data_IF_451371314332
#
_entry.id   IF_451371314332
#
_cell.length_a   1.000
_cell.length_b   1.000
_cell.length_c   1.000
_cell.angle_alpha   90.00
_cell.angle_beta   90.00
_cell.angle_gamma   90.00
#
_symmetry.space_group_name_H-M   'P 1'
#
loop_
_entity.id
_entity.type
_entity.pdbx_description
1 polymer ?
#
# COMPACT_ATOMS: atom_id res chain seq x y z
N UNK A 1 -25.16 22.64 -54.32
CA UNK A 1 -26.03 23.03 -53.05
C UNK A 1 -25.99 22.14 -52.33
N UNK A 2 -24.86 23.01 -51.54
CA UNK A 2 -24.50 23.45 -50.43
C UNK A 2 -24.74 22.85 -48.82
N UNK A 3 -23.07 22.38 -48.52
CA UNK A 3 -22.01 22.51 -47.35
C UNK A 3 -23.42 23.28 -46.43
N UNK A 4 -23.48 22.09 -45.11
CA UNK A 4 -22.83 22.45 -43.88
C UNK A 4 -23.75 20.77 -42.88
N UNK A 5 -22.35 20.59 -42.70
CA UNK A 5 -22.59 19.75 -41.37
C UNK A 5 -20.74 19.11 -40.90
N UNK A 6 -20.59 20.53 -40.21
CA UNK A 6 -18.97 20.14 -39.99
C UNK A 6 -18.90 20.95 -38.79
N UNK A 7 -20.15 21.39 -38.13
CA UNK A 7 -19.89 21.85 -36.75
C UNK A 7 -20.50 21.49 -35.53
N UNK A 8 -21.20 20.13 -35.71
CA UNK A 8 -21.36 19.60 -34.74
C UNK A 8 -20.41 18.34 -33.89
N UNK A 9 -19.21 17.95 -34.23
CA UNK A 9 -18.36 17.34 -33.62
C UNK A 9 -17.24 18.08 -32.79
N UNK A 10 -17.04 19.26 -33.30
CA UNK A 10 -16.15 20.27 -31.91
C UNK A 10 -16.85 19.98 -30.27
N UNK A 11 -17.84 20.26 -30.12
CA UNK A 11 -18.66 19.82 -28.92
C UNK A 11 -18.81 18.72 -28.14
N UNK A 12 -19.16 17.72 -28.88
CA UNK A 12 -19.04 16.29 -28.55
C UNK A 12 -18.24 15.89 -28.13
N UNK A 13 -16.53 16.47 -28.53
CA UNK A 13 -15.34 15.88 -28.22
C UNK A 13 -15.04 16.76 -26.86
N UNK A 14 -15.34 17.62 -26.35
CA UNK A 14 -15.23 18.48 -25.47
C UNK A 14 -15.65 18.14 -24.01
N UNK A 15 -17.10 17.11 -24.15
CA UNK A 15 -17.78 16.31 -22.87
C UNK A 15 -16.99 15.59 -22.94
N UNK A 16 -16.22 14.63 -23.71
CA UNK A 16 -15.38 13.34 -23.18
C UNK A 16 -13.97 13.27 -23.37
N UNK A 17 -13.91 14.21 -22.12
CA UNK A 17 -12.16 14.38 -21.44
C UNK A 17 -12.42 12.58 -20.78
N UNK A 18 -11.52 12.28 -21.07
CA UNK A 18 -11.30 10.98 -20.38
C UNK A 18 -10.96 10.99 -18.82
N UNK A 19 -12.03 10.59 -18.19
CA UNK A 19 -11.91 10.96 -16.46
C UNK A 19 -11.80 9.78 -16.14
N UNK A 20 -11.14 8.47 -16.73
CA UNK A 20 -10.31 7.38 -16.19
C UNK A 20 -9.01 6.98 -16.73
N UNK A 21 -8.09 6.48 -16.00
CA UNK A 21 -6.63 6.12 -16.53
C UNK A 21 -7.02 5.51 -17.69
N UNK A 22 -6.07 6.30 -18.53
CA UNK A 22 -5.81 5.53 -20.03
C UNK A 22 -5.07 4.23 -19.73
N UNK A 23 -5.59 3.12 -19.28
CA UNK A 23 -4.64 1.95 -19.24
C UNK A 23 -3.87 1.54 -20.70
N UNK A 24 -4.45 1.86 -21.99
CA UNK A 24 -3.77 1.59 -22.88
C UNK A 24 -2.08 2.84 -23.14
N UNK A 25 -2.47 3.99 -23.20
CA UNK A 25 -1.57 5.09 -23.03
C UNK A 25 -0.34 4.78 -21.75
N UNK A 26 -0.96 4.62 -21.08
CA UNK A 26 -0.19 3.77 -19.56
C UNK A 26 1.06 2.85 -20.33
N UNK A 27 -0.02 1.86 -20.82
CA UNK A 27 1.09 0.87 -21.22
C UNK A 27 2.09 1.07 -22.32
N UNK A 28 1.44 2.02 -23.54
CA UNK A 28 2.41 2.48 -24.31
C UNK A 28 3.83 3.25 -23.55
N UNK A 29 3.69 3.91 -22.64
CA UNK A 29 4.43 4.87 -22.53
C UNK A 29 5.21 3.83 -21.32
N UNK A 30 5.21 3.00 -20.65
CA UNK A 30 5.64 2.15 -19.81
C UNK A 30 6.18 0.75 -19.79
N UNK A 31 6.15 0.48 -21.13
CA UNK A 31 6.22 -0.90 -21.98
C UNK A 31 7.78 -1.13 -22.01
N UNK A 32 8.37 0.10 -22.62
CA UNK A 32 9.86 0.15 -22.58
C UNK A 32 10.66 -0.59 -21.20
N UNK A 33 10.20 0.35 -20.37
CA UNK A 33 10.93 0.10 -18.99
C UNK A 33 10.58 -0.95 -18.33
N UNK A 34 9.40 -1.22 -18.82
CA UNK A 34 8.52 -3.09 -17.99
C UNK A 34 9.99 -3.60 -18.96
N UNK A 35 10.03 -4.03 -20.17
CA UNK A 35 10.27 -5.12 -20.86
C UNK A 35 12.63 -4.73 -20.29
N UNK A 36 13.12 -4.03 -20.49
CA UNK A 36 13.95 -3.70 -19.77
C UNK A 36 14.21 -4.04 -18.13
N UNK A 37 13.35 -3.94 -17.57
CA UNK A 37 13.36 -4.95 -16.06
C UNK A 37 13.09 -5.90 -16.13
N UNK A 38 12.13 -6.44 -16.85
CA UNK A 38 12.37 -8.30 -17.13
C UNK A 38 13.19 -8.70 -18.07
N UNK A 39 13.97 -8.10 -18.59
CA UNK A 39 15.22 -9.10 -18.88
C UNK A 39 16.24 -8.89 -18.44
N UNK A 40 16.03 -7.95 -17.38
CA UNK A 40 17.38 -7.75 -16.31
C UNK A 40 16.82 -8.78 -14.85
N UNK A 41 16.22 -9.09 -15.05
CA UNK A 41 15.57 -10.06 -13.94
C UNK A 41 14.86 -9.50 -12.67
N UNK A 42 14.61 -8.03 -12.87
CA UNK A 42 13.97 -7.07 -11.84
C UNK A 42 12.65 -7.29 -11.34
N UNK A 43 12.22 -8.13 -12.63
CA UNK A 43 10.86 -8.19 -12.53
C UNK A 43 10.09 -9.34 -13.09
N UNK A 44 8.75 -10.39 -12.66
CA UNK A 44 8.52 -11.25 -12.96
C UNK A 44 9.71 -12.99 -12.75
N UNK A 45 10.19 -12.55 -11.38
CA UNK A 45 10.85 -13.39 -10.69
C UNK A 45 10.76 -14.32 -9.86
N UNK A 46 11.05 -15.52 -10.09
CA UNK A 46 10.06 -17.15 -9.46
C UNK A 46 11.54 -17.30 -8.44
N UNK A 47 11.08 -17.36 -7.15
CA UNK A 47 12.17 -17.32 -6.14
C UNK A 47 11.63 -18.46 -5.18
N UNK A 48 12.76 -19.63 -4.18
CA UNK A 48 12.01 -19.35 -3.02
C UNK A 48 12.19 -19.15 -1.88
N UNK A 49 11.73 -19.28 -0.98
CA UNK A 49 11.93 -18.59 0.55
C UNK A 49 12.99 -19.19 1.08
N UNK A 50 14.21 -18.25 1.49
CA UNK A 50 15.00 -18.52 2.83
C UNK A 50 14.81 -18.02 3.86
N UNK A 51 15.84 -18.45 5.11
CA UNK A 51 16.19 -17.64 6.21
C UNK A 51 16.30 -16.10 5.80
N UNK A 52 15.98 -15.36 7.08
CA UNK A 52 16.35 -13.97 7.54
C UNK A 52 16.37 -13.72 6.32
N UNK A 53 15.57 -12.94 5.64
CA UNK A 53 15.00 -12.11 4.54
C UNK A 53 15.78 -12.71 3.21
N UNK A 54 16.79 -13.42 3.10
CA UNK A 54 16.82 -14.28 1.91
C UNK A 54 15.80 -15.03 0.92
N UNK A 55 16.08 -14.98 -0.40
CA UNK A 55 15.51 -15.71 -1.11
C UNK A 55 16.71 -16.40 -1.94
N UNK A 56 16.36 -17.39 -2.71
CA UNK A 56 17.18 -18.09 -4.23
C UNK A 56 16.23 -17.61 -5.31
N UNK A 57 16.74 -17.15 -6.46
CA UNK A 57 16.25 -16.75 -8.04
C UNK A 57 16.06 -18.49 -8.18
N UNK A 58 14.89 -18.57 -8.33
CA UNK A 58 14.57 -19.89 -8.89
C UNK A 58 15.53 -20.43 -10.28
N UNK A 59 15.83 -19.67 -11.01
CA UNK A 59 16.30 -19.61 -12.42
C UNK A 59 18.27 -19.44 -12.48
N UNK A 60 17.90 -18.99 -11.53
CA UNK A 60 19.59 -18.69 -11.60
C UNK A 60 20.57 -19.08 -10.50
N UNK A 61 19.70 -19.64 -9.40
CA UNK A 61 20.06 -20.39 -7.83
C UNK A 61 20.26 -19.25 -7.34
N UNK A 62 20.96 -17.73 -8.00
CA UNK A 62 21.46 -16.86 -6.67
C UNK A 62 21.03 -16.71 -5.34
N UNK A 63 21.55 -16.52 -4.36
CA UNK A 63 20.56 -15.91 -3.29
C UNK A 63 20.74 -14.60 -3.06
N UNK A 64 19.89 -13.58 -2.59
CA UNK A 64 19.79 -12.61 -2.63
C UNK A 64 19.20 -12.03 -1.26
N UNK A 65 19.39 -10.86 -0.68
CA UNK A 65 18.94 -10.10 0.29
C UNK A 65 17.58 -9.43 -0.08
N UNK A 66 16.30 -9.74 0.12
CA UNK A 66 15.23 -9.42 -0.42
C UNK A 66 14.30 -8.09 0.54
N UNK A 67 14.81 -6.93 -0.39
CA UNK A 67 13.88 -5.96 0.51
C UNK A 67 12.39 -5.29 -0.51
N UNK A 68 11.69 -6.33 -1.07
CA UNK A 68 10.76 -5.91 -2.16
C UNK A 68 9.20 -6.41 -1.26
N UNK A 69 9.23 -7.87 -0.07
CA UNK A 69 8.30 -8.51 0.72
C UNK A 69 7.87 -7.52 1.58
N UNK A 70 6.64 -7.32 1.84
CA UNK A 70 6.19 -6.30 3.10
C UNK A 70 5.96 -7.03 4.33
N UNK A 71 6.65 -8.06 4.11
CA UNK A 71 6.45 -9.13 5.74
C UNK A 71 7.22 -8.42 6.89
N UNK A 72 7.07 -7.10 7.68
CA UNK A 72 7.94 -5.96 7.71
C UNK A 72 8.63 -6.42 9.14
N UNK A 73 7.62 -7.52 9.97
CA UNK A 73 7.79 -7.78 11.31
C UNK A 73 8.20 -9.88 11.26
N UNK A 74 8.46 -9.98 9.78
CA UNK A 74 8.71 -11.41 9.58
C UNK A 74 7.73 -12.60 10.11
N UNK A 75 6.29 -12.51 10.79
CA UNK A 75 5.81 -12.97 11.10
C UNK A 75 5.09 -14.04 9.76
N UNK A 76 5.12 -13.71 9.04
CA UNK A 76 4.66 -14.29 7.99
C UNK A 76 5.76 -15.98 7.83
N UNK A 77 7.08 -15.53 8.41
CA UNK A 77 7.61 -16.57 8.24
C UNK A 77 7.85 -17.83 9.81
N UNK A 78 7.10 -16.99 10.71
CA UNK A 78 7.04 -17.60 12.07
C UNK A 78 6.04 -18.70 12.50
N UNK A 79 6.98 -19.50 12.95
CA UNK A 79 7.05 -21.10 13.19
C UNK A 79 5.88 -21.28 13.58
N UNK A 80 4.86 -20.40 14.73
CA UNK A 80 3.77 -20.81 15.44
C UNK A 80 2.52 -20.24 14.63
N UNK A 81 2.77 -19.38 13.42
CA UNK A 81 1.96 -18.83 12.73
C UNK A 81 1.40 -19.86 11.31
N UNK A 82 3.20 -20.35 10.61
CA UNK A 82 2.64 -21.11 9.67
C UNK A 82 2.59 -22.90 10.45
N UNK A 83 2.47 -23.26 11.76
CA UNK A 83 1.81 -24.42 12.39
C UNK A 83 0.16 -24.05 12.47
N UNK A 84 0.27 -22.95 12.72
CA UNK A 84 -1.41 -22.93 12.98
C UNK A 84 -2.17 -22.56 11.95
N UNK A 85 -1.49 -22.15 10.84
CA UNK A 85 -1.98 -21.79 9.67
C UNK A 85 -1.80 -23.64 8.89
N UNK A 86 -1.39 -24.23 9.00
CA UNK A 86 -1.47 -25.76 8.65
C UNK A 86 -2.41 -26.50 9.34
N UNK A 87 -2.63 -26.02 10.57
CA UNK A 87 -3.77 -27.29 11.41
C UNK A 87 -4.91 -26.32 11.61
N UNK A 88 -5.21 -24.96 11.02
CA UNK A 88 -6.84 -24.53 10.79
C UNK A 88 -7.47 -25.29 9.77
N UNK A 89 -6.41 -26.09 8.14
CA UNK A 89 -7.38 -26.29 7.37
C UNK A 89 -7.66 -27.69 7.64
N UNK A 90 -7.36 -28.36 8.96
CA UNK A 90 -7.33 -29.94 9.17
C UNK A 90 -8.38 -30.10 9.91
N UNK A 91 -8.50 -29.32 10.72
CA UNK A 91 -9.27 -28.88 12.33
C UNK A 91 -11.00 -28.30 11.39
N UNK A 92 -10.99 -27.76 10.42
CA UNK A 92 -12.42 -27.09 9.65
C UNK A 92 -12.72 -28.16 8.64
N UNK A 93 -11.48 -29.11 8.01
CA UNK A 93 -11.92 -29.85 7.09
C UNK A 93 -12.23 -29.62 5.50
N UNK A 94 -11.79 -28.11 5.60
CA UNK A 94 -12.30 -27.36 4.45
C UNK A 94 -11.34 -25.99 4.29
N UNK A 95 -11.08 -26.11 2.71
CA UNK A 95 -9.76 -24.94 2.90
C UNK A 95 -10.74 -23.41 2.46
N UNK A 96 -11.63 -23.43 2.31
CA UNK A 96 -12.32 -22.60 1.46
C UNK A 96 -14.07 -22.01 2.70
N UNK A 97 -13.79 -23.08 3.08
CA UNK A 97 -15.92 -22.81 3.32
C UNK A 97 -17.06 -22.13 2.18
N UNK A 98 -16.92 -22.59 1.50
CA UNK A 98 -17.56 -22.01 0.12
C UNK A 98 -18.86 -21.57 0.23
N UNK A 99 -19.43 -20.27 1.00
CA UNK A 99 -20.87 -20.08 0.71
C UNK A 99 -21.04 -18.56 0.54
N UNK A 100 -21.98 -18.14 0.57
CA UNK A 100 -22.13 -16.26 0.59
C UNK A 100 -22.42 -16.12 2.31
N UNK A 101 -21.55 -15.67 2.17
CA UNK A 101 -21.10 -15.12 4.13
C UNK A 101 -22.53 -14.26 5.10
N UNK A 102 -23.45 -13.58 4.09
CA UNK A 102 -24.58 -13.51 4.34
C UNK A 102 -25.73 -14.33 4.87
N UNK A 103 -25.24 -16.06 4.69
CA UNK A 103 -26.06 -17.11 5.26
C UNK A 103 -25.11 -17.64 6.39
N UNK A 104 -24.05 -18.02 6.16
CA UNK A 104 -23.49 -18.84 7.03
C UNK A 104 -21.99 -18.18 7.07
N UNK A 105 -20.96 -18.05 8.26
CA UNK A 105 -19.90 -18.08 8.36
C UNK A 105 -19.34 -19.12 9.28
N UNK A 106 -18.04 -19.43 8.98
CA UNK A 106 -17.06 -20.33 9.86
C UNK A 106 -17.01 -20.10 11.09
N UNK A 107 -17.40 -20.58 11.86
CA UNK A 107 -17.02 -20.04 13.60
C UNK A 107 -15.31 -19.26 13.75
N UNK A 108 -14.18 -20.46 13.07
CA UNK A 108 -12.95 -19.54 13.27
C UNK A 108 -12.60 -18.16 12.47
N UNK A 109 -13.67 -17.65 11.53
CA UNK A 109 -13.37 -16.45 10.97
C UNK A 109 -14.31 -15.37 11.92
N UNK A 110 -15.48 -16.09 12.53
CA UNK A 110 -16.30 -15.26 13.51
C UNK A 110 -15.85 -14.86 14.86
N UNK A 111 -14.48 -15.77 15.40
CA UNK A 111 -13.97 -15.63 16.66
C UNK A 111 -12.23 -14.82 16.01
N UNK A 112 -11.83 -14.80 14.90
CA UNK A 112 -10.75 -14.24 14.36
C UNK A 112 -11.32 -12.49 14.25
N UNK A 113 -12.64 -12.48 13.92
CA UNK A 113 -13.23 -10.84 13.95
C UNK A 113 -13.59 -10.36 15.03
N UNK A 114 -13.97 -10.91 16.19
CA UNK A 114 -13.99 -10.75 17.63
C UNK A 114 -12.67 -10.31 18.36
N UNK A 115 -11.75 -11.59 17.76
CA UNK A 115 -9.92 -11.49 18.30
C UNK A 115 -9.96 -10.10 18.25
N UNK A 116 -9.55 -9.48 17.01
CA UNK A 116 -9.16 -8.68 15.95
C UNK A 116 -9.67 -7.06 16.80
N UNK A 117 -11.53 -7.29 17.18
CA UNK A 117 -12.18 -5.54 17.46
C UNK A 117 -11.31 -5.90 18.48
N UNK A 118 -11.41 -6.88 19.55
CA UNK A 118 -10.53 -6.82 20.91
C UNK A 118 -9.36 -5.89 20.88
N UNK A 119 -8.39 -6.57 19.80
CA UNK A 119 -7.00 -6.21 19.80
C UNK A 119 -6.91 -4.84 19.56
N UNK A 120 -7.78 -4.33 18.71
CA UNK A 120 -7.65 -3.25 18.02
C UNK A 120 -8.32 -2.11 19.04
N UNK A 121 -9.14 -2.78 19.89
CA UNK A 121 -9.91 -1.64 20.37
C UNK A 121 -10.85 -1.20 19.86
N UNK A 122 -11.63 -1.45 18.95
CA UNK A 122 -12.66 -0.71 18.06
C UNK A 122 -14.06 -1.67 18.33
N UNK A 123 -15.31 -1.17 17.76
CA UNK A 123 -16.48 -1.97 17.96
C UNK A 123 -16.79 -2.71 17.16
N UNK A 124 -16.36 -3.01 16.21
CA UNK A 124 -16.20 -4.63 15.20
C UNK A 124 -15.06 -4.44 14.03
N UNK A 125 -14.83 -5.76 13.92
CA UNK A 125 -13.69 -5.72 12.26
C UNK A 125 -14.21 -6.60 11.30
N UNK A 126 -14.91 -6.18 10.58
CA UNK A 126 -14.56 -7.41 8.93
C UNK A 126 -13.79 -7.77 8.28
N UNK A 127 -13.53 -8.98 8.57
CA UNK A 127 -12.50 -9.44 7.51
C UNK A 127 -12.79 -9.66 5.87
N UNK A 128 -12.05 -9.85 4.90
CA UNK A 128 -11.80 -9.89 3.76
C UNK A 128 -10.74 -10.65 3.03
N UNK A 129 -10.72 -11.60 2.19
CA UNK A 129 -9.72 -12.14 1.44
C UNK A 129 -9.02 -11.44 1.16
N UNK A 130 -8.92 -9.45 0.92
CA UNK A 130 -8.33 -8.73 0.86
C UNK A 130 -8.35 -7.76 1.57
N UNK A 131 -7.34 -6.73 1.28
CA UNK A 131 -7.55 -5.22 1.44
C UNK A 131 -8.50 -4.89 -0.04
N UNK A 132 -8.22 -4.62 -0.86
CA UNK A 132 -8.68 -4.29 -2.30
C UNK A 132 -10.11 -5.06 -2.09
N UNK A 133 -10.69 -6.02 -1.42
CA UNK A 133 -11.82 -6.56 -1.69
C UNK A 133 -13.00 -5.47 -0.49
N UNK A 134 -11.82 -5.80 0.42
CA UNK A 134 -12.49 -4.41 1.47
C UNK A 134 -13.29 -3.00 1.15
N UNK A 135 -11.78 -2.94 0.60
CA UNK A 135 -12.22 -1.31 -0.30
C UNK A 135 -13.48 -1.25 -1.28
N UNK A 136 -13.33 -2.09 -1.98
CA UNK A 136 -14.48 -2.45 -3.29
C UNK A 136 -16.07 -2.64 -2.64
N UNK A 137 -15.79 -3.58 -1.28
CA UNK A 137 -16.81 -3.68 -0.95
C UNK A 137 -17.54 -2.11 0.15
N UNK A 138 -16.75 -1.47 0.53
CA UNK A 138 -17.04 -0.59 1.24
C UNK A 138 -17.41 1.09 0.78
N UNK A 139 -16.42 1.28 -0.19
CA UNK A 139 -16.80 2.71 -0.70
C UNK A 139 -17.57 3.02 -1.60
N UNK A 140 -18.54 1.68 -2.34
CA UNK A 140 -20.01 2.49 -3.10
C UNK A 140 -20.57 2.78 -1.92
N UNK A 141 -20.40 1.78 -0.34
CA UNK A 141 -21.57 2.18 0.37
C UNK A 141 -21.74 3.13 1.12
N UNK A 142 -20.23 3.97 0.87
CA UNK A 142 -20.07 4.97 1.24
C UNK A 142 -20.55 6.43 1.15
N UNK A 143 -20.15 6.22 -0.76
CA UNK A 143 -20.88 7.05 -1.56
C UNK A 143 -22.56 7.01 -1.86
N UNK A 144 -23.11 5.69 -1.83
CA UNK A 144 -24.43 5.80 -1.73
C UNK A 144 -24.95 6.34 -0.65
N UNK A 145 -24.36 7.33 0.18
CA UNK A 145 -25.45 7.49 2.15
C UNK A 145 -24.94 6.32 2.64
N UNK A 146 -24.58 5.28 2.83
CA UNK A 146 -25.30 4.07 3.55
C UNK A 146 -24.52 3.87 4.80
N UNK A 147 -23.24 4.61 5.12
CA UNK A 147 -22.75 5.23 6.40
C UNK A 147 -23.00 6.06 6.68
N UNK A 148 -23.97 7.33 5.97
CA UNK A 148 -23.83 8.76 6.85
C UNK A 148 -24.57 8.87 7.04
N UNK A 149 -25.92 8.12 7.45
CA UNK A 149 -27.77 8.28 7.47
C UNK A 149 -28.75 8.76 6.03
N UNK A 150 -27.82 7.98 5.12
CA UNK A 150 -28.76 8.70 3.86
C UNK A 150 -28.09 9.58 3.23
N UNK A 151 -27.35 10.65 3.45
CA UNK A 151 -26.66 11.62 3.06
C UNK A 151 -25.51 11.02 2.41
N UNK A 152 -25.51 11.33 0.62
CA UNK A 152 -24.50 10.85 0.18
C UNK A 152 -23.37 12.14 -0.02
N UNK A 153 -22.13 11.72 0.82
CA UNK A 153 -20.74 12.63 0.71
C UNK A 153 -19.96 13.57 -0.86
N UNK A 154 -20.05 14.58 -0.86
CA UNK A 154 -19.05 14.95 -1.82
C UNK A 154 -17.54 14.00 -1.33
N UNK A 155 -17.12 13.04 -2.35
CA UNK A 155 -16.13 12.14 -1.79
C UNK A 155 -14.82 12.87 -2.25
N UNK A 156 -13.78 12.88 -1.50
CA UNK A 156 -12.45 13.57 -2.01
C UNK A 156 -11.31 12.67 -1.38
N UNK A 157 -10.79 12.59 -2.99
CA UNK A 157 -9.66 11.27 -2.62
C UNK A 157 -8.29 12.51 -2.66
N UNK A 158 -7.63 11.54 -1.93
CA UNK A 158 -5.54 12.30 -2.00
C UNK A 158 -5.73 11.09 -3.35
N UNK A 159 -4.44 12.34 -3.88
CA UNK A 159 -3.75 12.21 -5.63
C UNK A 159 -2.85 10.60 -5.26
N UNK A 160 -2.05 10.34 -4.06
CA UNK A 160 -1.74 9.72 -3.51
C UNK A 160 -2.01 7.96 -3.04
N UNK A 161 -3.51 8.27 -3.13
CA UNK A 161 -4.20 6.92 -2.78
C UNK A 161 -4.25 5.78 -3.56
N UNK A 162 -3.66 4.78 -2.38
CA UNK A 162 -3.30 3.59 -3.10
C UNK A 162 -4.35 2.85 -4.65
N UNK A 163 -3.97 2.37 -5.27
CA UNK A 163 -4.45 1.95 -6.73
C UNK A 163 -5.61 1.42 -6.33
N UNK A 164 -6.19 0.63 -5.46
CA UNK A 164 -7.09 -0.31 -4.90
C UNK A 164 -8.10 0.52 -4.33
N UNK A 165 -7.90 2.17 -3.88
CA UNK A 165 -9.06 2.87 -3.64
C UNK A 165 -9.46 3.47 -4.52
N UNK A 166 -8.50 4.29 -5.80
CA UNK A 166 -8.32 4.61 -7.21
C UNK A 166 -9.66 4.24 -7.97
N UNK A 167 -8.90 2.97 -8.17
CA UNK A 167 -10.20 1.96 -9.10
C UNK A 167 -11.52 2.79 -9.15
N UNK A 168 -12.05 2.81 -7.76
CA UNK A 168 -13.62 3.19 -7.21
C UNK A 168 -14.02 4.57 -7.78
N UNK A 169 -13.63 5.36 -8.54
CA UNK A 169 -13.55 6.57 -8.93
C UNK A 169 -14.53 6.98 -9.95
N UNK A 170 -14.75 5.78 -10.73
CA UNK A 170 -15.72 6.01 -12.22
C UNK A 170 -17.50 4.98 -11.28
N UNK A 171 -17.25 3.98 -10.29
CA UNK A 171 -18.06 3.35 -10.15
C UNK A 171 -18.88 4.64 -9.02
N UNK A 172 -18.08 5.32 -7.90
CA UNK A 172 -18.09 6.06 -7.27
C UNK A 172 -18.86 7.18 -7.75
N UNK A 173 -18.72 7.98 -9.19
CA UNK A 173 -19.28 9.12 -9.47
C UNK A 173 -20.71 8.89 -9.75
N UNK A 174 -21.28 7.42 -10.16
CA UNK A 174 -22.54 7.27 -10.85
C UNK A 174 -23.61 7.47 -9.07
N UNK A 175 -22.83 7.34 -8.23
CA UNK A 175 -24.12 7.85 -6.93
C UNK A 175 -23.04 8.95 -6.52
N UNK A 176 -22.37 9.68 -6.82
CA UNK A 176 -21.71 11.36 -6.03
C UNK A 176 -20.44 12.33 -6.40
N UNK A 177 -20.39 13.33 -6.14
CA UNK A 177 -19.52 13.69 -6.56
C UNK A 177 -18.16 13.61 -6.11
N UNK A 178 -16.86 13.32 -7.22
CA UNK A 178 -15.65 12.73 -6.62
C UNK A 178 -14.57 13.72 -6.74
N UNK A 179 -13.87 14.20 -5.99
CA UNK A 179 -12.75 15.69 -6.31
C UNK A 179 -11.72 14.80 -5.81
N UNK A 180 -10.35 14.91 -6.79
CA UNK A 180 -8.93 14.59 -6.23
C UNK A 180 -7.94 15.69 -6.00
N UNK A 181 -7.46 16.00 -4.80
CA UNK A 181 -6.92 16.82 -4.39
C UNK A 181 -5.17 16.38 -4.40
N UNK A 182 -4.49 17.61 -4.13
CA UNK A 182 -3.03 16.95 -4.27
C UNK A 182 -2.97 16.58 -2.62
N UNK A 183 -1.60 15.92 -2.56
CA UNK A 183 -0.81 14.80 -1.62
C UNK A 183 -1.41 16.07 -0.31
N UNK A 184 -2.23 15.16 0.63
CA UNK A 184 -2.36 15.82 1.96
C UNK A 184 -2.73 17.53 2.20
N UNK A 185 -3.39 17.92 0.90
CA UNK A 185 -3.75 19.20 0.71
C UNK A 185 -5.04 19.66 1.96
N UNK A 186 -4.75 19.90 3.29
CA UNK A 186 -5.79 19.67 4.24
C UNK A 186 -6.57 21.71 3.96
N UNK A 187 -5.46 22.44 3.36
CA UNK A 187 -6.36 23.80 2.87
C UNK A 187 -7.73 23.31 1.82
N UNK A 188 -6.90 22.64 0.62
CA UNK A 188 -8.52 22.50 -0.07
C UNK A 188 -9.00 21.70 0.41
N UNK A 189 -9.31 20.74 1.31
CA UNK A 189 -9.93 19.67 2.11
C UNK A 189 -10.86 20.46 2.77
N UNK A 190 -10.14 21.30 3.39
CA UNK A 190 -10.92 22.05 4.93
C UNK A 190 -12.17 23.18 3.64
N UNK A 191 -11.68 23.99 2.70
CA UNK A 191 -12.72 24.17 1.84
C UNK A 191 -13.54 23.85 1.20
N UNK A 192 -13.30 22.90 0.96
CA UNK A 192 -14.89 21.99 0.59
C UNK A 192 -15.31 21.41 1.90
N UNK A 193 -15.15 20.97 2.54
CA UNK A 193 -15.71 21.03 4.26
C UNK A 193 -16.88 22.22 4.52
N UNK A 194 -15.96 23.31 4.08
CA UNK A 194 -17.04 24.76 4.26
C UNK A 194 -18.16 24.92 3.67
N UNK A 195 -17.96 24.15 2.45
CA UNK A 195 -18.54 24.47 0.99
C UNK A 195 -19.65 23.14 0.91
N UNK A 196 -19.83 22.22 1.37
CA UNK A 196 -20.44 21.03 1.45
C UNK A 196 -21.10 20.72 2.64
N UNK A 197 -22.44 20.23 2.85
CA UNK A 197 -23.28 19.45 3.90
C UNK A 197 -22.41 18.49 4.48
N UNK A 198 -21.66 17.86 3.59
CA UNK A 198 -20.76 16.45 4.12
C UNK A 198 -20.06 16.27 2.95
N UNK A 199 -18.72 15.98 3.67
CA UNK A 199 -17.64 15.33 2.94
C UNK A 199 -16.91 14.10 3.47
N UNK A 200 -16.44 13.24 2.57
CA UNK A 200 -15.74 12.24 3.27
C UNK A 200 -14.16 12.28 2.68
N UNK A 201 -13.29 12.35 3.25
CA UNK A 201 -11.71 12.08 2.70
C UNK A 201 -11.44 10.26 2.40
N UNK A 202 -10.89 10.16 1.64
CA UNK A 202 -10.27 8.97 1.24
C UNK A 202 -8.80 9.01 0.74
N UNK A 203 -7.84 8.09 1.24
CA UNK A 203 -6.58 8.63 1.54
C UNK A 203 -5.94 7.01 2.35
N UNK A 204 -4.45 6.79 1.94
CA UNK A 204 -3.78 5.97 2.74
C UNK A 204 -3.38 6.29 4.10
N UNK A 205 -3.69 5.71 5.16
CA UNK A 205 -2.60 6.03 6.60
C UNK A 205 -1.31 5.96 6.61
N UNK A 206 -0.94 5.35 5.70
CA UNK A 206 0.74 5.34 5.86
C UNK A 206 1.10 4.74 3.60
N UNK A 207 1.37 5.41 3.35
CA UNK A 207 1.66 5.55 1.99
C UNK A 207 2.30 4.38 1.39
N UNK A 208 2.15 3.67 0.66
CA UNK A 208 2.62 2.67 -0.48
C UNK A 208 4.36 2.87 -0.81
N UNK A 209 4.18 4.35 -1.36
CA UNK A 209 5.59 5.42 -1.60
C UNK A 209 6.41 6.24 -0.76
N UNK A 210 6.01 5.86 0.71
CA UNK A 210 6.48 6.50 1.92
C UNK A 210 5.74 7.89 1.88
N UNK A 211 5.45 8.14 3.19
CA UNK A 211 4.71 9.33 3.85
C UNK A 211 3.20 8.49 4.52
N UNK A 212 3.04 9.49 5.04
CA UNK A 212 1.67 9.44 6.16
C UNK A 212 0.28 10.35 5.65
N UNK A 213 -0.63 10.10 6.04
CA UNK A 213 -1.64 10.73 6.66
C UNK A 213 -1.67 11.74 7.62
N UNK A 214 -1.77 13.02 7.59
CA UNK A 214 -1.68 13.55 8.61
C UNK A 214 -3.35 13.62 9.27
N UNK A 215 -3.22 12.18 10.55
CA UNK A 215 -4.56 11.67 11.16
C UNK A 215 -4.84 13.13 12.40
N UNK A 216 -3.96 13.41 13.29
CA UNK A 216 -4.36 14.39 13.83
C UNK A 216 -4.88 15.75 13.31
N UNK A 217 -4.65 16.59 11.95
CA UNK A 217 -5.34 17.56 11.79
C UNK A 217 -6.72 17.06 10.68
N UNK A 218 -6.88 15.75 10.16
CA UNK A 218 -8.03 14.67 9.77
C UNK A 218 -9.22 14.90 10.58
N UNK A 219 -8.71 14.43 11.74
CA UNK A 219 -9.54 15.01 13.31
C UNK A 219 -10.52 15.91 13.56
N UNK A 220 -9.22 16.83 13.47
CA UNK A 220 -9.53 18.59 13.89
C UNK A 220 -10.58 18.89 12.63
N UNK A 221 -10.57 18.48 11.50
CA UNK A 221 -11.77 18.50 10.43
C UNK A 221 -12.93 17.70 10.80
N UNK A 222 -12.75 16.63 10.75
CA UNK A 222 -13.74 16.03 11.64
C UNK A 222 -14.78 16.14 12.62
N UNK A 223 -14.21 16.86 13.75
CA UNK A 223 -14.74 17.39 14.99
C UNK A 223 -15.10 18.89 14.06
N UNK A 224 -15.03 19.76 13.72
CA UNK A 224 -15.05 20.79 12.81
C UNK A 224 -16.37 21.15 12.13
N UNK A 225 -16.05 19.87 11.11
CA UNK A 225 -17.08 19.68 10.01
C UNK A 225 -18.03 18.68 9.84
N UNK A 226 -17.69 17.56 10.82
CA UNK A 226 -18.23 15.85 10.51
C UNK A 226 -17.50 15.46 9.42
N UNK A 227 -16.85 15.63 8.94
CA UNK A 227 -15.54 15.08 7.73
C UNK A 227 -15.50 13.50 8.28
N UNK A 228 -16.07 12.89 6.83
CA UNK A 228 -15.87 11.22 6.53
C UNK A 228 -15.01 10.68 6.96
N UNK A 229 -13.87 9.94 7.27
CA UNK A 229 -12.86 9.89 7.08
C UNK A 229 -12.50 8.33 6.72
N UNK A 230 -12.19 7.82 5.46
CA UNK A 230 -11.68 5.94 5.37
C UNK A 230 -10.40 6.44 4.88
N UNK A 231 -9.56 5.74 5.42
CA UNK A 231 -8.29 5.77 5.61
C UNK A 231 -7.55 3.79 5.34
N UNK A 232 -6.70 3.63 4.15
CA UNK A 232 -5.99 2.52 4.97
C UNK A 232 -4.88 2.27 5.20
N UNK A 233 -4.83 1.77 6.03
CA UNK A 233 -3.62 1.50 7.18
C UNK A 233 -2.72 0.18 6.44
N UNK A 234 -3.17 -0.27 5.45
CA UNK A 234 -2.22 -1.69 5.12
C UNK A 234 -0.76 -1.66 5.59
N UNK A 235 0.13 -0.30 5.68
CA UNK A 235 1.32 -0.27 5.95
C UNK A 235 1.89 -0.40 7.33
N UNK A 236 0.42 0.45 7.94
CA UNK A 236 0.52 0.90 9.40
C UNK A 236 0.34 -0.25 10.50
N UNK A 237 -0.64 -1.16 10.07
CA UNK A 237 -0.78 -2.57 10.53
C UNK A 237 0.34 -3.09 11.09
N UNK A 238 0.65 -3.71 12.33
CA UNK A 238 1.18 -4.56 13.10
C UNK A 238 2.71 -3.43 13.47
N UNK A 239 3.16 -2.67 12.39
CA UNK A 239 4.70 -1.92 12.64
C UNK A 239 4.07 -0.77 13.88
N UNK A 240 2.83 -0.16 13.88
CA UNK A 240 2.46 0.94 14.98
C UNK A 240 1.40 0.39 16.02
N UNK A 241 1.97 1.07 17.24
CA UNK A 241 1.20 0.99 18.03
C UNK A 241 1.45 -0.36 19.05
N UNK A 242 1.03 -0.09 20.15
CA UNK A 242 1.16 -1.33 21.47
C UNK A 242 0.62 -2.69 21.49
N UNK A 243 -0.63 -2.56 20.47
CA UNK A 243 -0.90 -3.87 19.74
C UNK A 243 -0.93 -4.26 18.84
N UNK A 244 0.08 -3.42 17.90
CA UNK A 244 0.04 -3.61 16.60
C UNK A 244 -1.42 -2.58 15.45
N UNK A 245 -2.28 -1.93 16.39
CA UNK A 245 -3.20 -1.45 15.97
C UNK A 245 -2.79 -0.73 14.92
N UNK A 246 -1.74 -0.06 13.71
CA UNK A 246 -1.17 0.72 12.85
C UNK A 246 -1.09 2.28 13.17
N UNK A 247 -0.84 2.70 12.38
CA UNK A 247 -0.53 3.81 12.25
C UNK A 247 -1.61 5.41 12.46
N UNK A 248 -3.00 4.60 11.72
CA UNK A 248 -3.83 5.42 11.89
C UNK A 248 -4.53 5.07 13.28
N UNK A 249 -5.29 4.16 13.81
CA UNK A 249 -5.65 3.32 14.94
C UNK A 249 -4.94 4.14 16.46
N UNK A 250 -3.42 3.67 16.32
CA UNK A 250 -3.20 4.15 17.48
C UNK A 250 -2.49 6.03 18.06
N UNK A 251 -3.13 6.63 16.40
CA UNK A 251 -3.08 8.18 17.26
C UNK A 251 -4.88 8.95 17.25
N UNK A 252 -5.49 7.76 17.43
CA UNK A 252 -6.94 8.04 17.94
C UNK A 252 -7.30 7.70 19.31
N UNK A 253 -8.25 8.29 19.92
CA UNK A 253 -8.60 7.40 21.15
C UNK A 253 -9.26 6.15 21.22
N UNK A 254 -10.61 6.31 20.36
CA UNK A 254 -10.93 6.10 19.76
C UNK A 254 -11.69 5.71 18.37
N UNK A 255 -12.15 4.66 17.59
CA UNK A 255 -12.64 4.77 16.52
C UNK A 255 -14.58 5.42 16.20
N UNK A 256 -14.61 6.34 15.79
CA UNK A 256 -16.03 6.80 15.78
C UNK A 256 -16.56 6.19 14.67
N UNK A 257 -18.30 6.64 14.36
CA UNK A 257 -18.93 6.15 13.78
C UNK A 257 -18.76 6.77 11.99
N UNK A 258 -17.69 7.69 12.25
CA UNK A 258 -17.33 8.64 10.81
C UNK A 258 -15.89 8.08 10.26
N UNK A 259 -15.56 7.00 11.00
CA UNK A 259 -13.96 6.88 10.89
C UNK A 259 -14.10 5.10 10.27
N UNK A 260 -13.76 4.90 9.05
CA UNK A 260 -13.19 3.58 8.81
C UNK A 260 -11.69 3.68 8.46
N UNK A 261 -11.24 2.93 9.02
CA UNK A 261 -9.84 2.11 8.82
C UNK A 261 -9.96 0.61 7.89
N UNK A 262 -8.94 0.93 6.61
CA UNK A 262 -8.83 -0.36 6.04
C UNK A 262 -7.45 -1.09 6.33
N UNK A 263 -6.75 -2.20 6.49
CA UNK A 263 -5.82 -2.97 6.84
C UNK A 263 -5.62 -4.05 5.79
N UNK A 264 -4.45 -4.43 6.12
CA UNK A 264 -3.66 -5.26 5.11
C UNK A 264 -3.50 -6.37 6.56
N UNK A 265 -3.97 -8.09 6.35
CA UNK A 265 -3.34 -9.03 6.94
C UNK A 265 -2.26 -9.47 6.55
N UNK A 266 -1.89 -9.29 5.12
CA UNK A 266 -0.94 -10.05 4.58
C UNK A 266 0.62 -9.08 4.54
N UNK A 267 1.05 -8.32 5.54
CA UNK A 267 1.90 -7.48 5.27
C UNK A 267 2.29 -7.64 6.91
N UNK A 268 2.44 -6.60 7.57
CA UNK A 268 2.83 -6.96 9.14
C UNK A 268 2.94 -7.73 9.63
N UNK A 269 1.21 -7.98 9.76
CA UNK A 269 0.62 -8.76 10.81
C UNK A 269 0.63 -10.53 10.56
N UNK A 270 1.63 -10.69 8.88
CA UNK A 270 2.25 -11.89 8.90
C UNK A 270 0.55 -13.04 8.47
N UNK A 271 -0.07 -12.81 8.25
CA UNK A 271 -1.20 -13.51 7.63
C UNK A 271 -1.49 -13.35 6.41
N UNK A 272 -2.43 -13.64 5.78
CA UNK A 272 -2.99 -13.61 4.45
C UNK A 272 -5.03 -12.85 4.81
N UNK A 273 -4.75 -11.61 4.10
CA UNK A 273 -7.22 -10.79 4.00
C UNK A 273 -6.55 -9.92 4.10
N UNK A 274 -7.75 -9.01 4.33
CA UNK A 274 -7.98 -7.38 4.82
C UNK A 274 -8.79 -7.10 5.37
N UNK A 275 -9.14 -6.40 6.24
CA UNK A 275 -10.30 -5.90 7.17
C UNK A 275 -10.69 -4.39 7.31
N UNK A 276 -11.72 -4.08 7.91
CA UNK A 276 -12.18 -3.23 7.96
C UNK A 276 -12.51 -2.96 9.26
N UNK A 277 -11.69 -1.94 10.27
CA UNK A 277 -12.10 -1.70 11.74
C UNK A 277 -13.06 -0.65 11.49
N UNK A 278 -13.92 -0.99 12.45
CA UNK A 278 -15.46 -0.04 12.50
C UNK A 278 -15.78 0.60 13.71
N UNK A 279 -16.23 2.15 13.80
CA UNK A 279 -16.42 2.39 15.42
C UNK A 279 -17.79 2.12 15.67
N UNK A 280 -18.58 1.94 14.46
CA UNK A 280 -20.01 1.70 14.58
C UNK A 280 -20.89 0.60 14.02
N UNK A 281 -21.50 0.33 14.81
CA UNK A 281 -22.57 -1.35 14.43
C UNK A 281 -23.50 -1.17 13.33
N UNK A 282 -23.60 -0.23 12.88
CA UNK A 282 -24.46 0.49 11.95
C UNK A 282 -23.52 0.24 10.82
N UNK A 283 -22.54 0.73 10.35
CA UNK A 283 -21.49 0.66 9.57
C UNK A 283 -21.17 -0.91 9.20
N UNK A 284 -21.44 -1.78 10.62
CA UNK A 284 -20.96 -3.25 10.57
C UNK A 284 -22.41 -3.61 9.73
N UNK A 285 -22.99 -3.71 10.50
CA UNK A 285 -24.60 -3.84 9.31
C UNK A 285 -24.56 -3.79 8.26
N UNK A 286 -24.42 -2.51 7.83
CA UNK A 286 -24.35 -1.67 6.38
C UNK A 286 -23.22 -2.97 5.26
N UNK A 287 -22.37 -2.76 6.00
CA UNK A 287 -20.96 -3.80 5.29
C UNK A 287 -20.92 -5.41 5.06
N UNK A 288 -21.99 -5.73 6.08
CA UNK A 288 -22.50 -7.33 6.45
C UNK A 288 -23.88 -7.80 5.39
N UNK A 289 -24.42 -6.89 5.37
CA UNK A 289 -25.83 -7.00 4.17
C UNK A 289 -25.29 -6.75 3.13
N UNK A 290 -24.55 -5.58 2.70
CA UNK A 290 -24.50 -4.90 1.45
C UNK A 290 -23.34 -4.98 0.36
N UNK A 291 -21.96 -5.32 1.55
CA UNK A 291 -20.87 -4.90 0.75
C UNK A 291 -20.83 -6.37 -0.36
N UNK A 292 -20.82 -5.89 -1.82
CA UNK A 292 -20.76 -6.72 -2.81
C UNK A 292 -19.64 -8.47 -2.56
N UNK A 293 -18.59 -7.62 -1.78
CA UNK A 293 -17.21 -8.69 -1.76
C UNK A 293 -17.51 -9.41 -0.15
N UNK A 294 -18.20 -8.74 0.72
CA UNK A 294 -18.82 -9.70 1.84
C UNK A 294 -19.21 -10.58 0.92
N UNK A 295 -21.02 -10.62 0.66
CA UNK A 295 -21.66 -11.49 0.32
C UNK A 295 -21.47 -12.84 -0.82
N UNK A 296 -20.56 -11.67 -1.70
CA UNK A 296 -20.14 -12.32 -3.08
C UNK A 296 -18.72 -12.82 -3.51
N UNK A 297 -17.69 -12.71 -2.62
CA UNK A 297 -16.61 -13.07 -3.02
C UNK A 297 -16.58 -14.40 -1.97
N UNK A 298 -15.15 -15.34 -1.96
CA UNK A 298 -14.66 -16.04 -0.99
C UNK A 298 -14.14 -15.46 0.09
N UNK A 299 -14.74 -15.92 1.12
CA UNK A 299 -14.12 -15.79 2.54
C UNK A 299 -12.45 -15.84 2.70
N UNK A 300 -11.65 -15.37 3.35
CA UNK A 300 -10.28 -15.65 3.41
C UNK A 300 -10.28 -17.56 3.66
N UNK A 301 -9.66 -17.90 2.97
CA UNK A 301 -9.01 -19.28 3.24
C UNK A 301 -8.93 -19.67 4.85
N UNK A 302 -9.37 -21.03 5.43
CA UNK A 302 -8.90 -21.38 6.71
C UNK A 302 -7.71 -21.30 7.10
N UNK A 303 -6.64 -21.49 5.96
CA UNK A 303 -5.39 -21.41 6.57
C UNK A 303 -4.65 -19.96 6.66
N UNK A 304 -5.17 -19.07 6.22
CA UNK A 304 -5.01 -17.43 6.63
C UNK A 304 -5.35 -17.29 7.69
N UNK A 305 -6.82 -17.97 8.12
CA UNK A 305 -7.92 -17.34 9.35
C UNK A 305 -6.90 -17.93 10.56
N UNK A 306 -6.89 -19.11 10.68
CA UNK A 306 -5.67 -19.82 11.62
C UNK A 306 -4.22 -18.98 11.47
N UNK A 307 -3.65 -18.84 10.50
CA UNK A 307 -2.72 -17.60 10.63
C UNK A 307 -2.84 -16.50 11.54
N UNK A 308 -4.13 -15.71 11.32
CA UNK A 308 -4.24 -14.81 11.98
C UNK A 308 -4.52 -14.95 12.97
N UNK A 309 -5.17 -15.82 13.47
CA UNK A 309 -5.27 -16.14 14.92
C UNK A 309 -4.11 -16.47 15.93
N UNK A 310 -2.95 -17.11 15.03
CA UNK A 310 -1.76 -17.20 15.78
C UNK A 310 -1.12 -15.91 15.89
N UNK A 311 -1.14 -15.31 14.73
CA UNK A 311 -0.61 -13.73 14.99
C UNK A 311 -1.05 -12.66 16.06
N UNK A 312 -2.61 -12.80 15.87
CA UNK A 312 -3.45 -11.87 17.03
C UNK A 312 -2.27 -12.60 18.08
N UNK A 313 -2.17 -13.78 18.77
CA UNK A 313 -1.69 -13.72 20.03
C UNK A 313 -0.83 -13.17 20.47
N UNK A 314 0.22 -13.24 19.28
CA UNK A 314 1.28 -12.54 19.23
C UNK A 314 1.51 -11.40 19.43
N UNK A 315 0.92 -10.37 18.89
CA UNK A 315 0.25 -9.25 19.34
C UNK A 315 -0.41 -8.77 20.75
N UNK A 316 -0.87 -10.03 21.24
CA UNK A 316 -1.21 -9.89 22.90
C UNK A 316 -0.11 -10.56 23.82
N UNK A 317 1.19 -10.36 23.04
CA UNK A 317 2.11 -10.69 24.16
C UNK A 317 3.43 -9.67 24.08
N UNK A 318 4.27 -9.93 24.68
CA UNK A 318 5.56 -9.47 24.32
C UNK A 318 6.28 -9.38 23.15
N UNK A 319 6.45 -10.37 22.85
CA UNK A 319 6.98 -11.02 21.26
C UNK A 319 6.64 -9.85 20.13
N UNK A 320 5.65 -8.79 20.02
CA UNK A 320 5.26 -7.84 19.63
C UNK A 320 6.44 -6.78 19.73
N UNK A 321 6.00 -6.58 20.61
CA UNK A 321 7.18 -5.41 21.37
C UNK A 321 8.85 -5.52 20.77
N UNK A 322 9.28 -6.99 20.90
CA UNK A 322 10.21 -7.01 20.75
C UNK A 322 10.38 -6.97 19.11
N UNK A 323 9.96 -7.53 18.17
CA UNK A 323 9.69 -7.36 16.79
C UNK A 323 9.87 -5.74 16.27
N UNK A 324 8.81 -5.36 17.00
CA UNK A 324 8.70 -4.17 16.66
C UNK A 324 10.17 -2.77 16.84
N UNK A 325 10.46 -3.47 18.22
CA UNK A 325 12.04 -2.37 18.19
C UNK A 325 13.14 -2.75 17.43
N UNK A 326 13.08 -4.17 17.27
CA UNK A 326 14.36 -4.85 16.11
C UNK A 326 13.83 -4.14 14.49
N UNK A 327 12.79 -4.10 13.94
CA UNK A 327 12.36 -3.14 12.67
C UNK A 327 12.94 -1.76 12.83
N UNK A 328 12.56 -0.98 14.30
CA UNK A 328 12.87 0.58 14.81
C UNK A 328 14.39 0.60 14.54
N UNK A 329 15.20 -0.27 15.13
CA UNK A 329 16.14 -0.57 15.14
C UNK A 329 17.25 -0.37 13.81
N UNK A 330 16.36 -1.64 13.08
CA UNK A 330 17.34 -1.69 11.40
C UNK A 330 16.56 -0.28 10.79
N UNK A 331 15.92 0.40 11.03
CA UNK A 331 15.47 1.69 10.50
C UNK A 331 16.28 2.18 10.61
N UNK A 332 16.81 3.01 11.70
CA UNK A 332 17.69 4.09 12.57
C UNK A 332 19.00 3.82 11.55
N UNK A 333 19.18 2.22 11.35
CA UNK A 333 20.57 1.96 11.24
C UNK A 333 20.55 2.40 9.24
N UNK A 334 19.63 1.87 8.59
CA UNK A 334 19.36 2.34 7.42
C UNK A 334 19.52 3.90 7.28
N UNK A 335 18.16 4.89 7.60
CA UNK A 335 18.46 5.90 7.91
C UNK A 335 19.79 7.10 8.28
N UNK A 336 20.40 5.78 9.21
CA UNK A 336 22.27 6.41 9.15
C UNK A 336 22.97 6.17 7.84
N UNK A 337 22.72 5.49 6.87
CA UNK A 337 23.57 4.95 6.60
C UNK A 337 23.56 5.16 4.73
N UNK A 338 22.07 5.27 4.54
CA UNK A 338 21.49 5.58 3.65
C UNK A 338 20.16 6.45 3.22
N UNK A 339 20.74 8.00 2.84
CA UNK A 339 20.04 8.94 2.18
C UNK A 339 18.49 8.71 1.51
N UNK A 340 17.37 8.67 2.42
CA UNK A 340 15.89 8.78 1.48
C UNK A 340 15.03 9.55 1.83
N UNK A 341 14.30 9.87 1.27
CA UNK A 341 13.23 10.90 1.10
C UNK A 341 12.07 10.68 2.64
N UNK A 342 12.35 9.49 3.50
CA UNK A 342 11.30 9.05 4.69
C UNK A 342 12.11 8.68 5.70
N UNK A 343 13.35 9.66 5.43
CA UNK A 343 13.97 9.63 6.48
C UNK A 343 13.88 9.56 8.14
N UNK A 344 13.78 9.15 9.11
CA UNK A 344 13.15 9.49 10.32
C UNK A 344 11.48 8.87 10.64
N UNK A 345 11.21 8.56 9.79
CA UNK A 345 9.85 7.84 9.88
C UNK A 345 9.81 6.26 9.98
N UNK A 346 8.60 6.28 11.39
CA UNK A 346 8.50 5.13 11.88
C UNK A 346 7.69 4.11 10.96
N UNK A 347 7.74 4.38 9.58
CA UNK A 347 7.12 3.38 8.91
C UNK A 347 8.38 2.36 7.86
N UNK A 348 7.69 1.60 7.71
CA UNK A 348 9.07 0.92 6.97
C UNK A 348 9.53 0.52 5.87
N UNK A 349 8.96 1.97 5.09
CA UNK A 349 9.53 2.08 3.75
C UNK A 349 10.10 2.63 3.36
N UNK A 350 11.04 2.72 3.07
CA UNK A 350 12.37 3.96 2.43
C UNK A 350 12.53 4.01 0.88
N UNK A 351 12.26 5.07 0.34
CA UNK A 351 12.46 5.66 -1.15
C UNK A 351 13.87 6.22 -1.51
N UNK A 352 14.70 5.47 -2.62
CA UNK A 352 16.09 6.33 -3.11
C UNK A 352 15.76 6.81 -4.70
N UNK A 353 15.43 7.79 -4.27
CA UNK A 353 15.22 9.06 -5.60
C UNK A 353 16.31 8.61 -6.61
N UNK A 354 15.74 8.49 -7.88
CA UNK A 354 17.36 8.33 -8.91
C UNK A 354 16.99 9.03 -9.82
N UNK A 355 15.19 9.41 -10.04
CA UNK A 355 15.22 10.59 -11.63
C UNK A 355 14.85 9.71 -12.62
N UNK A 356 15.57 9.09 -13.42
CA UNK A 356 15.66 8.38 -14.71
C UNK A 356 15.27 6.94 -14.57
N UNK A 357 14.32 6.30 -15.31
CA UNK A 357 14.02 5.11 -15.39
C UNK A 357 14.88 4.23 -15.98
N UNK A 358 15.48 4.50 -16.38
CA UNK A 358 16.72 3.39 -17.01
C UNK A 358 18.11 3.36 -16.25
N UNK A 359 18.47 4.61 -15.31
CA UNK A 359 19.29 5.07 -14.49
C UNK A 359 18.75 3.52 -12.89
N UNK A 360 17.31 4.34 -13.11
CA UNK A 360 16.90 3.49 -11.58
C UNK A 360 16.71 1.47 -11.90
N UNK A 361 17.08 1.26 -13.52
CA UNK A 361 16.63 0.01 -13.83
C UNK A 361 18.10 -0.51 -13.71
N UNK A 362 19.07 0.20 -14.10
CA UNK A 362 20.29 0.35 -14.14
C UNK A 362 21.20 -0.27 -12.47
N UNK A 363 20.59 0.81 -11.71
CA UNK A 363 20.77 0.41 -10.29
C UNK A 363 20.54 -0.89 -9.78
N UNK A 364 19.29 -0.77 -9.91
CA UNK A 364 18.35 -2.42 -9.47
C UNK A 364 19.09 -3.56 -9.83
N UNK A 365 19.45 -3.29 -11.16
CA UNK A 365 20.71 -4.58 -11.83
C UNK A 365 21.89 -4.73 -11.06
N UNK A 366 22.69 -3.54 -11.26
CA UNK A 366 24.13 -3.48 -10.34
C UNK A 366 23.92 -4.43 -9.12
N UNK A 367 22.33 -3.97 -8.29
CA UNK A 367 22.44 -4.50 -7.00
C UNK A 367 22.43 -6.06 -7.04
N UNK A 368 21.14 -6.30 -7.81
CA UNK A 368 21.16 -7.78 -7.77
C UNK A 368 21.81 -8.64 -8.29
N UNK A 369 23.12 -8.33 -9.12
CA UNK A 369 24.18 -9.15 -9.80
C UNK A 369 24.81 -9.25 -8.24
N UNK A 370 24.94 -8.08 -7.40
CA UNK A 370 26.11 -8.42 -5.89
C UNK A 370 25.11 -8.63 -4.74
N UNK A 371 23.93 -9.37 -4.74
CA UNK A 371 22.95 -10.06 -3.92
C UNK A 371 22.15 -9.31 -3.12
N UNK A 372 21.49 -8.71 -3.77
CA UNK A 372 20.83 -7.38 -3.29
C UNK A 372 19.68 -7.15 -4.02
N UNK A 373 17.88 -7.81 -3.78
CA UNK A 373 16.82 -6.77 -4.56
C UNK A 373 15.85 -6.44 -3.86
N UNK A 374 15.85 -5.17 -4.76
CA UNK A 374 15.29 -4.11 -4.66
C UNK A 374 13.84 -3.92 -5.56
N UNK A 375 13.24 -3.47 -4.86
CA UNK A 375 11.81 -3.02 -5.95
C UNK A 375 12.38 -1.81 -6.70
N UNK A 376 12.35 -1.36 -7.84
CA UNK A 376 12.74 -0.71 -8.99
C UNK A 376 11.18 -0.08 -9.40
N UNK A 377 11.15 1.03 -9.19
CA UNK A 377 9.89 1.83 -9.36
C UNK A 377 9.60 2.82 -10.24
N UNK A 378 8.63 3.05 -11.35
CA UNK A 378 8.72 3.90 -12.20
C UNK A 378 7.26 4.34 -12.65
N UNK A 379 7.35 5.30 -13.91
CA UNK A 379 5.65 5.63 -13.87
C UNK A 379 4.95 4.08 -14.66
N UNK A 380 3.45 3.68 -14.49
CA UNK A 380 2.64 5.25 -13.62
C UNK A 380 3.34 4.68 -12.00
N UNK A 381 3.61 3.61 -11.19
CA UNK A 381 3.57 4.34 -9.78
C UNK A 381 4.20 5.59 -9.53
N UNK A 382 5.08 6.10 -10.19
CA UNK A 382 5.63 7.15 -9.99
C UNK A 382 5.54 8.40 -11.17
N UNK A 383 5.54 9.35 -11.12
CA UNK A 383 5.87 10.30 -12.27
C UNK A 383 6.70 9.83 -12.71
N UNK A 384 6.57 10.48 -14.32
CA UNK A 384 7.57 9.95 -15.24
C UNK A 384 8.97 10.60 -14.82
N UNK A 385 10.32 10.75 -15.21
CA UNK A 385 11.38 11.05 -14.37
C UNK A 385 11.50 11.35 -13.07
N UNK A 386 10.69 10.70 -12.11
CA UNK A 386 11.13 10.36 -11.20
C UNK A 386 11.21 9.11 -10.18
N UNK A 387 11.41 8.46 -11.10
CA UNK A 387 11.83 6.68 -11.07
C UNK A 387 13.02 6.43 -9.76
N UNK A 388 12.72 5.64 -9.01
CA UNK A 388 13.56 5.33 -7.48
C UNK A 388 13.18 3.47 -7.44
N UNK A 389 14.16 3.49 -6.05
CA UNK A 389 14.19 2.11 -5.52
C UNK A 389 13.56 2.43 -3.94
N UNK A 390 12.51 1.35 -4.24
CA UNK A 390 11.55 0.99 -2.56
C UNK A 390 11.96 -0.16 -2.27
N UNK A 391 12.37 0.11 -0.95
CA UNK A 391 12.67 -0.93 -0.09
C UNK A 391 12.12 -1.01 1.39
N UNK A 392 11.44 -2.23 1.45
CA UNK A 392 10.79 -2.40 2.58
C UNK A 392 11.99 -2.77 3.64
N UNK A 393 12.11 -2.19 4.46
CA UNK A 393 13.24 -2.81 5.84
C UNK A 393 11.91 -3.42 6.60
N UNK A 394 13.11 -4.46 7.39
CA UNK A 394 11.89 -5.58 8.23
C UNK A 394 12.56 -5.82 9.53
N UNK A 395 11.97 -6.00 10.61
CA UNK A 395 12.94 -6.76 11.46
C UNK A 395 13.85 -7.93 11.34
N UNK A 396 13.56 -8.58 10.85
CA UNK A 396 14.60 -9.75 10.02
C UNK A 396 15.83 -9.70 9.16
N UNK A 397 15.76 -8.20 8.58
CA UNK A 397 17.45 -8.06 7.85
C UNK A 397 18.70 -7.99 8.98
N UNK A 398 19.73 -8.09 8.08
CA UNK A 398 20.79 -8.47 9.52
C UNK A 398 21.88 -7.08 8.56
N UNK A 399 22.09 -6.29 10.02
CA UNK A 399 22.87 -5.12 9.90
C UNK A 399 23.37 -4.90 8.94
N UNK A 400 24.25 -5.95 8.71
CA UNK A 400 25.76 -5.96 7.74
C UNK A 400 24.96 -5.81 6.35
N UNK A 401 24.33 -6.79 6.35
CA UNK A 401 23.20 -6.24 4.73
C UNK A 401 22.65 -5.17 4.53
N UNK A 402 22.47 -4.35 5.38
CA UNK A 402 21.84 -3.16 5.09
C UNK A 402 23.25 -1.98 5.00
N UNK A 403 24.64 -2.44 5.78
CA UNK A 403 25.35 -1.78 5.76
C UNK A 403 26.24 -2.17 4.31
N UNK A 404 26.11 -3.27 3.81
CA UNK A 404 27.00 -3.79 2.32
C UNK A 404 25.88 -3.38 1.38
N UNK A 405 24.45 -3.22 1.17
CA UNK A 405 23.49 -2.27 0.40
C UNK A 405 24.35 -0.97 0.09
N UNK A 406 24.38 -0.28 1.30
CA UNK A 406 24.65 1.53 1.51
C UNK A 406 26.26 1.62 0.73
N UNK A 407 26.99 0.67 0.82
CA UNK A 407 28.26 0.94 0.40
C UNK A 407 28.02 1.00 -1.18
N UNK A 408 27.11 -0.40 -1.56
CA UNK A 408 27.45 -1.15 -3.04
C UNK A 408 26.61 0.47 -3.70
N UNK A 409 25.39 1.70 -3.02
CA UNK A 409 24.84 2.34 -3.67
C UNK A 409 25.70 3.44 -3.82
N UNK A 410 26.69 3.66 -2.65
CA UNK A 410 27.60 4.80 -2.59
C UNK A 410 28.85 4.97 -3.67
N UNK A 411 29.34 3.64 -3.80
CA UNK A 411 30.37 2.89 -5.43
C UNK A 411 28.58 3.15 -6.60
N UNK A 412 28.06 3.10 -6.51
CA UNK A 412 27.49 2.88 -8.12
C UNK A 412 27.36 4.76 -8.33
N UNK A 413 26.82 5.85 -7.29
CA UNK A 413 27.08 6.98 -7.03
C UNK A 413 28.84 7.21 -8.37
N UNK A 414 29.59 6.91 -7.16
CA UNK A 414 30.84 7.45 -7.54
C UNK A 414 30.89 6.72 -8.76
N UNK A 415 31.29 6.06 -9.20
CA UNK A 415 30.78 5.47 -10.85
C UNK A 415 30.44 6.30 -11.76
N UNK A 416 29.14 6.66 -11.72
CA UNK A 416 28.63 7.77 -12.36
C UNK A 416 29.27 9.27 -12.32
N UNK A 417 29.30 9.34 -11.26
CA UNK A 417 30.17 10.56 -11.19
C UNK A 417 31.75 10.87 -11.77
N UNK A 418 31.98 9.97 -11.75
CA UNK A 418 33.17 9.49 -12.64
C UNK A 418 33.11 9.30 -14.31
N UNK A 419 32.04 9.10 -14.41
CA UNK A 419 31.88 8.75 -16.25
C UNK A 419 31.38 9.95 -16.82
N UNK A 420 30.47 10.63 -15.72
CA UNK A 420 29.72 12.08 -16.37
C UNK A 420 31.18 12.95 -16.38
N UNK A 421 32.00 13.09 -15.23
CA UNK A 421 33.56 13.90 -15.59
C UNK A 421 34.45 13.66 -16.99
N UNK A 422 34.14 12.06 -16.93
CA UNK A 422 34.86 11.27 -18.42
C UNK A 422 34.33 12.20 -19.75
N UNK A 423 32.69 11.87 -19.30
CA UNK A 423 32.14 12.62 -20.99
C UNK A 423 32.48 14.02 -21.04
N UNK A 424 32.01 14.98 -20.06
CA UNK A 424 32.11 15.54 -20.03
C UNK A 424 33.96 16.25 -20.91
N UNK A 425 34.83 15.61 -20.16
CA UNK A 425 36.00 15.69 -20.78
C UNK A 425 35.99 15.38 -22.56
N UNK A 426 35.80 14.05 -22.79
CA UNK A 426 35.31 13.41 -23.90
C UNK A 426 34.70 14.45 -25.20
N UNK A 427 33.84 15.56 -24.83
CA UNK A 427 33.24 16.94 -25.62
C UNK A 427 33.97 17.78 -26.04
N UNK A 428 34.84 17.94 -25.39
CA UNK A 428 35.83 19.17 -25.04
C UNK A 428 36.82 19.34 -26.57
N UNK A 429 37.27 17.96 -26.88
CA UNK A 429 38.30 18.32 -28.13
C UNK A 429 37.81 18.83 -29.66
N UNK A 430 37.01 19.50 -29.81
CA UNK A 430 37.20 20.83 -30.82
C UNK A 430 38.24 22.02 -30.23
N UNK A 431 39.35 21.97 -30.99
CA UNK A 431 40.17 22.86 -30.80
C UNK A 431 40.05 24.05 -31.75
N UNK A 432 40.20 25.55 -31.00
CA UNK A 432 39.64 26.52 -31.47
C UNK A 432 40.07 26.78 -32.71
N UNK A 433 39.56 26.73 -34.18
CA UNK A 433 39.89 27.06 -35.60
C UNK A 433 39.91 28.84 -35.03
N UNK A 434 41.80 28.85 -35.23
CA UNK A 434 41.35 30.81 -35.74
C UNK A 434 42.02 31.00 -36.81
N UNK A 435 40.64 31.65 -37.06
CA UNK A 435 40.82 32.78 -38.44
C UNK A 435 39.98 34.56 -37.76
#
# INVERSE_FOLDING_TARGET
>A
MNNNNQHGNSELGALFKPKARNAARMAEISEPHFNAAYEKGLMGVSCRVGDYRRIEIATTGQQVVDYTRCGYLNLDSHPHVLAAARAAADEIKSVHFSVARTRLSAEPLTRLESTLSNLFQVSSVVVFPTVAAANMGALPLLAAGLFTAGVKPLIVFDRFAHVTLQYHIPVLREETDVIVIEHNDLEHLERLCQSHPLVAYVGDGAYSMGGAAPVRELRALQDKYGLFVYLDDAHGISVVGKRGEGFVRSQLSELDHRTIVAASLGKGFGAAGGLLMLGSRDIENAVRRYAPTYGFSCAPSMASVGAALASAKIHMGEELGMLQRSLQQNLALFDHVIPTETIGSKLPIRIYRIGSEERAIETGEYLLERGHYVSVVFFPTVPRGEAALRMAVTAAHDPDDIRELSSLLRAREGEKAVETHNAAFAGSDEAPAFV
#
